data_IF_651801376624
#
_entry.id   IF_651801376624
#
_cell.length_a   1.000
_cell.length_b   1.000
_cell.length_c   1.000
_cell.angle_alpha   90.00
_cell.angle_beta   90.00
_cell.angle_gamma   90.00
#
_symmetry.space_group_name_H-M   'P 1'
#
loop_
_entity.id
_entity.type
_entity.pdbx_description
1 polymer ?
#
# COMPACT_ATOMS: atom_id res chain seq x y z
N UNK A 1 -7.99 -22.93 20.24
CA UNK A 1 -7.74 -20.77 19.89
C UNK A 1 -8.48 -19.92 19.65
N UNK A 2 -9.12 -19.00 20.09
CA UNK A 2 -10.11 -18.63 19.64
C UNK A 2 -9.21 -16.97 19.10
N UNK A 3 -9.99 -16.23 18.03
CA UNK A 3 -9.36 -14.94 17.51
C UNK A 3 -10.55 -14.19 17.66
N UNK A 4 -10.55 -13.44 18.42
CA UNK A 4 -11.80 -12.38 18.40
C UNK A 4 -11.68 -10.75 17.99
N UNK A 5 -12.67 -9.55 17.75
CA UNK A 5 -12.60 -8.88 17.75
C UNK A 5 -11.99 -8.17 19.05
N UNK A 6 -11.56 -7.06 18.77
CA UNK A 6 -11.17 -5.98 20.19
C UNK A 6 -12.74 -5.26 20.83
N UNK A 7 -13.15 -5.43 22.23
CA UNK A 7 -14.09 -4.68 22.62
C UNK A 7 -14.10 -3.42 22.64
N UNK A 8 -15.31 -2.52 22.56
CA UNK A 8 -15.18 -1.30 22.44
C UNK A 8 -15.86 -0.45 21.42
N UNK A 9 -16.75 0.52 22.25
CA UNK A 9 -17.87 1.18 21.42
C UNK A 9 -17.10 2.47 20.52
N UNK A 10 -15.74 2.51 20.69
CA UNK A 10 -14.70 3.49 19.67
C UNK A 10 -14.24 3.22 18.87
N UNK A 11 -14.21 4.63 17.64
CA UNK A 11 -13.98 4.07 16.08
C UNK A 11 -12.28 4.41 16.36
N UNK A 12 -11.43 3.49 16.44
CA UNK A 12 -10.14 4.20 16.05
C UNK A 12 -9.54 2.86 16.17
N UNK A 13 -7.85 2.94 15.54
CA UNK A 13 -7.39 1.72 14.84
C UNK A 13 -6.81 0.77 15.49
N UNK A 14 -6.65 0.85 17.20
CA UNK A 14 -6.72 -0.65 18.00
C UNK A 14 -8.44 -1.14 17.97
N UNK A 15 -9.30 -0.38 17.82
CA UNK A 15 -10.78 -1.45 17.76
C UNK A 15 -11.19 -1.90 16.67
N UNK A 16 -10.67 -1.25 15.18
CA UNK A 16 -10.80 -1.45 14.00
C UNK A 16 -9.83 -2.38 14.06
N UNK A 17 -8.56 -2.96 13.75
CA UNK A 17 -7.74 -3.46 13.03
C UNK A 17 -6.65 -4.40 14.23
N UNK A 18 -7.35 -4.82 15.19
CA UNK A 18 -6.60 -5.29 16.22
C UNK A 18 -7.40 -6.14 16.44
N UNK A 19 -7.43 -7.37 16.94
CA UNK A 19 -7.91 -8.82 17.38
C UNK A 19 -7.65 -9.30 18.87
N UNK A 20 -7.85 -9.95 19.53
CA UNK A 20 -7.05 -10.23 20.96
C UNK A 20 -7.24 -12.50 20.82
N UNK A 21 -6.28 -12.82 20.76
CA UNK A 21 -5.89 -13.97 20.92
C UNK A 21 -6.07 -14.92 22.09
N UNK A 22 -6.70 -16.45 22.48
CA UNK A 22 -7.06 -16.78 23.45
C UNK A 22 -6.85 -18.15 23.26
N UNK A 23 -5.35 -18.74 23.78
CA UNK A 23 -4.81 -19.86 23.44
C UNK A 23 -5.47 -21.26 24.59
N UNK A 24 -6.32 -21.86 24.64
CA UNK A 24 -6.54 -22.68 25.23
C UNK A 24 -5.88 -23.92 25.58
N UNK A 25 -5.12 -24.34 26.77
CA UNK A 25 -4.35 -25.41 26.78
C UNK A 25 -5.06 -26.33 27.27
N UNK A 26 -5.28 -27.68 26.97
CA UNK A 26 -5.91 -28.83 27.69
C UNK A 26 -4.87 -29.29 29.15
N UNK A 27 -5.52 -29.65 30.30
CA UNK A 27 -4.88 -29.74 31.61
C UNK A 27 -4.01 -31.08 31.02
N UNK A 28 -2.68 -30.82 31.24
CA UNK A 28 -1.32 -32.32 31.22
C UNK A 28 -2.24 -33.17 32.31
N UNK A 29 -3.36 -33.31 32.79
CA UNK A 29 -3.73 -34.51 33.64
C UNK A 29 -4.64 -35.64 32.40
N UNK A 30 -3.77 -36.75 31.94
CA UNK A 30 -4.56 -37.75 31.09
C UNK A 30 -5.51 -37.91 31.38
N UNK A 31 -6.66 -37.60 32.35
CA UNK A 31 -8.23 -37.60 32.31
C UNK A 31 -8.23 -36.92 30.65
N UNK A 32 -8.48 -37.77 29.82
CA UNK A 32 -9.38 -37.06 28.71
C UNK A 32 -10.41 -36.85 28.99
N UNK A 33 -10.69 -35.28 28.72
CA UNK A 33 -11.58 -34.45 28.56
C UNK A 33 -12.82 -35.44 28.12
N UNK A 34 -14.16 -36.06 28.63
CA UNK A 34 -14.47 -36.88 27.54
C UNK A 34 -14.72 -36.10 26.30
N UNK A 35 -14.55 -36.79 24.98
CA UNK A 35 -14.82 -36.28 23.93
C UNK A 35 -16.19 -35.37 23.71
N UNK A 36 -16.26 -34.29 24.54
CA UNK A 36 -18.01 -33.59 23.98
C UNK A 36 -18.19 -33.66 22.93
N UNK A 37 -19.70 -34.92 23.12
CA UNK A 37 -20.59 -34.88 22.12
C UNK A 37 -20.27 -33.58 21.11
N UNK A 38 -19.96 -33.51 19.84
CA UNK A 38 -20.11 -32.86 18.95
C UNK A 38 -21.39 -31.89 18.89
N UNK A 39 -21.07 -30.59 19.33
CA UNK A 39 -22.01 -29.95 20.09
C UNK A 39 -22.49 -29.15 18.48
N UNK A 40 -23.47 -29.44 18.45
CA UNK A 40 -23.80 -29.17 16.61
C UNK A 40 -24.47 -28.09 17.08
N UNK A 41 -23.85 -27.40 16.50
CA UNK A 41 -24.08 -25.61 16.28
C UNK A 41 -24.89 -25.27 14.88
N UNK A 42 -26.20 -25.25 15.17
CA UNK A 42 -27.07 -24.53 13.62
C UNK A 42 -26.16 -23.40 13.35
N UNK A 43 -26.15 -23.60 12.50
CA UNK A 43 -25.18 -22.23 11.71
C UNK A 43 -26.08 -21.22 10.78
N UNK A 44 -26.39 -20.45 10.28
CA UNK A 44 -27.00 -19.29 9.40
C UNK A 44 -26.12 -18.73 8.85
N UNK A 45 -26.57 -18.34 7.57
CA UNK A 45 -25.43 -17.24 6.85
C UNK A 45 -25.73 -15.87 6.65
N UNK A 46 -25.30 -14.83 7.22
CA UNK A 46 -25.80 -13.40 7.04
C UNK A 46 -26.46 -12.90 5.86
N UNK A 47 -25.41 -13.11 4.78
CA UNK A 47 -26.00 -12.62 3.16
C UNK A 47 -27.02 -13.60 2.97
N UNK A 48 -27.22 -14.96 2.78
CA UNK A 48 -27.84 -15.85 2.07
C UNK A 48 -29.29 -16.15 2.88
N UNK A 49 -29.08 -15.67 3.96
CA UNK A 49 -30.40 -15.52 4.67
C UNK A 49 -31.02 -14.42 5.41
N UNK A 50 -30.20 -13.08 4.11
CA UNK A 50 -30.92 -11.88 4.61
C UNK A 50 -31.24 -11.70 5.86
N UNK A 51 -30.08 -11.85 6.95
CA UNK A 51 -30.41 -11.27 8.14
C UNK A 51 -30.09 -10.08 8.62
N UNK A 52 -30.91 -9.72 9.85
CA UNK A 52 -31.03 -8.47 10.33
C UNK A 52 -30.92 -8.44 12.03
N UNK A 53 -30.26 -7.18 12.53
CA UNK A 53 -30.13 -7.10 14.03
C UNK A 53 -31.41 -7.79 14.55
N UNK A 54 -32.76 -7.41 13.98
CA UNK A 54 -33.77 -7.36 14.86
C UNK A 54 -33.85 -8.70 14.47
N UNK A 55 -34.30 -9.05 13.63
CA UNK A 55 -34.26 -10.73 13.24
C UNK A 55 -33.52 -11.65 14.23
N UNK A 56 -32.10 -11.36 14.81
CA UNK A 56 -31.69 -12.22 15.59
C UNK A 56 -32.48 -11.91 17.02
N UNK A 57 -32.89 -10.78 17.03
CA UNK A 57 -33.31 -10.63 18.39
C UNK A 57 -34.22 -11.19 18.75
N UNK A 58 -35.07 -11.02 17.89
CA UNK A 58 -36.51 -11.88 17.43
C UNK A 58 -36.73 -13.20 17.86
N UNK A 59 -35.48 -14.06 16.97
CA UNK A 59 -35.48 -15.40 17.21
C UNK A 59 -34.74 -15.74 18.65
N UNK A 60 -33.71 -14.94 19.18
CA UNK A 60 -33.63 -15.18 20.29
C UNK A 60 -34.50 -14.71 21.44
N UNK A 61 -35.32 -14.14 21.51
CA UNK A 61 -36.26 -13.97 22.30
C UNK A 61 -36.98 -14.95 22.53
N UNK A 62 -37.81 -15.66 21.11
CA UNK A 62 -38.98 -15.96 20.70
C UNK A 62 -38.30 -18.09 20.98
N UNK A 63 -37.03 -18.13 20.17
CA UNK A 63 -36.92 -19.77 20.09
C UNK A 63 -36.13 -20.35 21.21
N UNK A 64 -35.52 -19.13 21.82
CA UNK A 64 -34.71 -19.35 23.51
C UNK A 64 -33.74 -20.99 23.03
N UNK A 65 -32.46 -20.75 21.59
CA UNK A 65 -32.04 -21.58 21.33
C UNK A 65 -30.80 -21.90 22.63
N UNK A 66 -30.50 -23.45 22.70
CA UNK A 66 -29.14 -23.00 23.66
C UNK A 66 -27.34 -22.99 22.93
N UNK A 67 -27.75 -22.75 21.93
CA UNK A 67 -26.42 -22.87 20.70
C UNK A 67 -27.43 -22.17 19.56
N UNK A 68 -26.33 -21.20 19.14
CA UNK A 68 -26.93 -20.44 17.72
C UNK A 68 -25.86 -19.97 17.05
N UNK A 69 -25.32 -20.17 16.24
CA UNK A 69 -24.40 -19.76 15.39
C UNK A 69 -24.73 -18.92 13.79
N UNK A 70 -24.21 -17.48 13.96
CA UNK A 70 -23.95 -17.03 12.25
C UNK A 70 -22.95 -16.50 11.80
N UNK A 71 -22.54 -16.96 10.14
CA UNK A 71 -21.73 -16.52 9.63
C UNK A 71 -21.52 -15.48 8.83
N UNK A 72 -20.47 -14.69 8.52
CA UNK A 72 -20.26 -13.75 7.93
C UNK A 72 -20.71 -12.51 8.19
N UNK A 73 -20.74 -12.13 9.34
CA UNK A 73 -21.60 -10.41 9.67
C UNK A 73 -20.84 -9.66 9.42
N UNK A 74 -20.68 -9.10 7.97
CA UNK A 74 -20.01 -7.24 7.76
C UNK A 74 -19.70 -6.84 8.87
N UNK A 75 -18.86 -6.34 8.82
CA UNK A 75 -18.17 -5.66 9.98
C UNK A 75 -17.85 -4.29 9.66
N UNK A 76 -18.69 -3.29 10.15
CA UNK A 76 -18.88 -2.03 10.22
C UNK A 76 -17.93 -1.12 10.81
N UNK A 77 -16.99 -1.49 11.58
CA UNK A 77 -15.40 -1.36 11.66
C UNK A 77 -14.59 -0.86 10.86
N UNK A 78 -14.81 -2.00 9.65
CA UNK A 78 -13.79 -2.29 8.67
C UNK A 78 -14.01 -1.58 7.38
N UNK A 79 -15.26 -1.44 7.22
CA UNK A 79 -16.49 -0.95 5.67
C UNK A 79 -15.87 0.16 5.31
N UNK A 80 -15.28 1.62 5.78
CA UNK A 80 -14.83 2.32 5.09
C UNK A 80 -13.27 2.14 4.68
N UNK A 81 -12.80 1.57 5.61
CA UNK A 81 -11.46 1.42 5.02
C UNK A 81 -11.46 0.18 3.85
N UNK A 82 -11.95 -0.86 4.06
CA UNK A 82 -12.11 -2.21 2.36
C UNK A 82 -12.60 -1.06 1.33
N UNK A 83 -13.51 0.10 2.03
CA UNK A 83 -13.95 0.70 0.88
C UNK A 83 -13.34 1.74 -0.35
N UNK A 84 -12.15 2.58 1.00
CA UNK A 84 -11.00 3.31 0.50
C UNK A 84 -10.33 2.42 0.00
N UNK A 85 -9.91 1.04 0.45
CA UNK A 85 -9.26 0.02 -0.35
C UNK A 85 -9.40 -0.43 -1.62
N UNK A 86 -10.65 -0.46 -2.09
CA UNK A 86 -11.54 -0.85 -3.40
C UNK A 86 -11.18 0.66 -4.23
N UNK A 87 -11.42 1.80 -3.99
CA UNK A 87 -10.81 3.21 -4.55
C UNK A 87 -9.32 3.14 -5.01
N UNK A 88 -8.83 2.21 -4.43
CA UNK A 88 -7.12 2.78 -4.27
C UNK A 88 -6.97 1.87 -5.74
N UNK A 89 -7.74 0.43 -6.26
CA UNK A 89 -7.68 -0.09 -7.55
C UNK A 89 -8.40 0.64 -8.61
N UNK A 90 -9.78 1.17 -8.06
CA UNK A 90 -10.71 1.83 -9.04
C UNK A 90 -10.96 3.16 -8.41
N UNK A 91 -10.10 3.83 -8.52
CA UNK A 91 -10.39 5.31 -8.09
C UNK A 91 -12.10 5.78 -8.33
N UNK A 92 -12.85 6.58 -7.64
CA UNK A 92 -14.36 7.20 -8.00
C UNK A 92 -13.56 8.39 -8.98
N UNK A 93 -14.72 8.89 -9.78
CA UNK A 93 -14.45 10.05 -10.54
C UNK A 93 -14.62 11.44 -9.98
N UNK A 94 -13.75 11.75 -9.26
CA UNK A 94 -13.52 12.93 -8.30
C UNK A 94 -12.48 13.76 -8.15
N UNK A 95 -12.69 15.38 -8.63
CA UNK A 95 -11.49 16.11 -9.03
C UNK A 95 -10.65 16.44 -7.21
N UNK A 96 -11.36 16.38 -5.99
CA UNK A 96 -11.09 17.00 -4.96
C UNK A 96 -10.95 15.98 -3.94
N UNK A 97 -10.27 15.71 -2.64
CA UNK A 97 -9.98 15.50 -1.53
C UNK A 97 -12.01 15.30 -0.79
N UNK A 98 -11.89 16.66 -0.95
CA UNK A 98 -13.14 17.25 -0.09
C UNK A 98 -14.60 16.14 -0.64
N UNK A 99 -14.42 16.16 -2.44
CA UNK A 99 -15.39 15.52 -2.88
C UNK A 99 -15.25 14.04 -1.92
N UNK A 100 -14.22 13.31 -2.22
CA UNK A 100 -14.09 11.96 -1.74
C UNK A 100 -14.13 11.90 -0.40
N UNK A 101 -14.08 12.92 0.45
CA UNK A 101 -14.20 12.25 1.94
C UNK A 101 -15.78 12.44 2.03
N UNK A 102 -16.49 13.19 0.97
CA UNK A 102 -18.33 13.32 1.19
C UNK A 102 -18.94 12.03 0.46
N UNK A 103 -18.44 11.65 -0.58
CA UNK A 103 -18.98 10.20 -0.70
C UNK A 103 -18.52 9.33 -0.05
N UNK A 104 -17.49 9.48 0.83
CA UNK A 104 -17.34 8.53 1.43
C UNK A 104 -18.13 8.24 2.84
N UNK A 105 -18.78 9.61 3.41
CA UNK A 105 -19.57 9.84 4.55
C UNK A 105 -20.82 9.66 3.82
N UNK A 106 -21.08 9.88 2.78
CA UNK A 106 -22.82 9.62 1.82
C UNK A 106 -23.07 7.92 2.49
N UNK A 107 -22.17 7.18 2.10
CA UNK A 107 -22.18 5.25 2.42
C UNK A 107 -22.97 5.39 3.26
N UNK A 108 -23.99 4.32 3.40
CA UNK A 108 -24.61 3.30 4.30
C UNK A 108 -24.02 2.43 4.74
N UNK A 109 -23.76 2.53 6.27
CA UNK A 109 -22.82 1.42 6.75
C UNK A 109 -23.68 0.75 6.90
N UNK A 110 -24.12 -1.18 6.29
CA UNK A 110 -24.37 -1.78 6.31
C UNK A 110 -24.25 -2.98 7.33
N UNK A 111 -22.89 -3.06 7.87
CA UNK A 111 -22.74 -3.98 8.55
C UNK A 111 -23.01 -3.42 9.93
N UNK A 112 -22.51 -4.47 10.96
CA UNK A 112 -22.85 -4.35 12.17
C UNK A 112 -21.81 -4.32 13.06
N UNK A 113 -21.53 -3.07 14.54
CA UNK A 113 -20.47 -2.89 15.32
C UNK A 113 -20.31 -4.36 15.83
N UNK A 114 -19.48 -4.89 16.20
CA UNK A 114 -19.28 -6.13 17.03
C UNK A 114 -19.89 -6.10 18.68
N UNK A 115 -20.00 -4.58 18.95
CA UNK A 115 -20.10 -4.50 20.25
C UNK A 115 -21.36 -4.22 20.12
N UNK A 116 -22.03 -3.92 19.06
CA UNK A 116 -23.10 -3.98 19.20
C UNK A 116 -24.31 -5.42 19.80
N UNK A 117 -23.45 -6.36 19.19
CA UNK A 117 -24.03 -8.09 19.20
C UNK A 117 -23.68 -8.40 20.55
N UNK A 118 -22.66 -8.16 21.30
CA UNK A 118 -21.95 -8.44 22.82
C UNK A 118 -23.30 -7.66 24.03
N UNK A 119 -23.67 -6.95 23.61
CA UNK A 119 -24.20 -5.75 24.25
C UNK A 119 -25.87 -6.34 24.08
N UNK A 120 -26.40 -7.09 22.92
CA UNK A 120 -27.63 -7.28 22.25
C UNK A 120 -27.63 -8.99 23.52
N UNK A 121 -26.38 -9.78 23.19
CA UNK A 121 -26.30 -11.26 24.19
C UNK A 121 -26.88 -10.91 25.40
N UNK A 122 -25.85 -10.12 26.28
CA UNK A 122 -26.20 -9.64 27.15
C UNK A 122 -26.92 -9.51 27.60
N UNK A 123 -27.95 -8.33 27.22
CA UNK A 123 -29.70 -7.76 27.50
C UNK A 123 -30.28 -8.85 27.54
N UNK A 124 -30.25 -10.02 26.62
CA UNK A 124 -30.61 -11.12 26.20
C UNK A 124 -30.92 -12.42 27.17
N UNK A 125 -29.66 -12.51 27.61
CA UNK A 125 -28.88 -13.68 29.00
C UNK A 125 -28.09 -14.75 28.36
N UNK A 126 -27.61 -14.14 27.25
CA UNK A 126 -26.23 -14.49 26.23
C UNK A 126 -25.21 -14.71 26.70
N UNK A 127 -24.28 -15.28 26.02
CA UNK A 127 -22.74 -15.11 26.38
C UNK A 127 -22.85 -15.19 24.19
N UNK A 128 -22.40 -14.05 23.80
CA UNK A 128 -22.05 -14.15 22.18
C UNK A 128 -20.14 -13.91 22.42
N UNK A 129 -19.81 -15.09 21.63
CA UNK A 129 -18.81 -15.51 20.95
C UNK A 129 -18.39 -14.83 19.72
N UNK A 130 -17.56 -14.01 19.24
CA UNK A 130 -17.07 -13.76 18.22
C UNK A 130 -16.25 -14.26 17.64
N UNK A 131 -15.85 -14.26 15.80
CA UNK A 131 -14.55 -14.78 15.70
C UNK A 131 -14.33 -14.15 14.20
N UNK A 132 -12.98 -13.99 13.80
CA UNK A 132 -13.09 -13.58 12.56
C UNK A 132 -13.34 -14.63 11.40
N UNK A 133 -14.15 -14.43 10.06
CA UNK A 133 -14.54 -15.40 9.40
C UNK A 133 -13.20 -15.65 8.35
N UNK A 134 -12.71 -16.93 8.19
CA UNK A 134 -11.82 -17.65 7.40
C UNK A 134 -10.82 -16.77 6.68
N UNK A 135 -10.13 -15.84 7.48
CA UNK A 135 -9.34 -14.85 6.79
C UNK A 135 -9.68 -14.54 5.53
N UNK A 136 -11.08 -13.91 5.73
CA UNK A 136 -11.45 -13.64 4.57
C UNK A 136 -11.81 -12.02 4.21
N UNK A 137 -10.99 -11.48 3.06
CA UNK A 137 -10.68 -9.89 2.91
C UNK A 137 -12.03 -9.23 2.95
N UNK A 138 -13.19 -9.20 3.57
CA UNK A 138 -14.12 -8.69 3.26
C UNK A 138 -14.23 -8.34 4.44
N UNK A 139 -13.46 -8.43 5.63
CA UNK A 139 -13.94 -7.79 6.93
C UNK A 139 -14.65 -8.37 7.97
N UNK A 140 -15.35 -9.46 7.31
CA UNK A 140 -16.57 -10.00 8.13
C UNK A 140 -16.08 -10.75 9.66
N UNK A 141 -17.22 -11.34 10.34
CA UNK A 141 -16.78 -11.62 11.69
C UNK A 141 -18.29 -12.85 11.64
N UNK A 142 -17.78 -13.82 12.58
CA UNK A 142 -18.71 -14.64 12.96
C UNK A 142 -19.40 -14.54 14.25
N UNK A 143 -20.55 -14.76 14.87
CA UNK A 143 -21.03 -15.28 16.63
C UNK A 143 -21.47 -16.42 16.32
N UNK A 144 -21.26 -17.02 17.63
CA UNK A 144 -22.05 -18.40 18.36
C UNK A 144 -22.40 -17.59 19.73
N UNK A 145 -24.15 -17.74 19.59
CA UNK A 145 -24.79 -17.18 20.85
C UNK A 145 -24.71 -18.67 21.30
N UNK A 146 -24.54 -18.23 22.78
CA UNK A 146 -24.73 -19.39 23.59
C UNK A 146 -25.53 -18.99 25.02
N UNK A 147 -27.01 -19.95 25.79
CA UNK A 147 -27.60 -19.40 26.25
C UNK A 147 -26.91 -19.52 27.82
N UNK A 148 -26.92 -18.56 28.77
CA UNK A 148 -26.38 -18.18 29.85
C UNK A 148 -27.12 -19.30 31.25
N UNK A 149 -27.56 -20.62 30.79
CA UNK A 149 -28.23 -21.61 31.27
C UNK A 149 -27.34 -22.53 32.06
N UNK A 150 -26.31 -21.86 33.28
CA UNK A 150 -25.99 -22.91 34.03
C UNK A 150 -25.02 -24.07 33.62
N UNK A 151 -24.35 -24.63 32.44
CA UNK A 151 -23.79 -25.02 31.79
C UNK A 151 -22.75 -25.32 31.66
N UNK A 152 -21.77 -26.34 32.09
CA UNK A 152 -20.41 -26.23 32.00
C UNK A 152 -20.02 -25.57 30.91
N UNK A 153 -18.88 -24.67 30.93
CA UNK A 153 -18.27 -24.21 30.30
C UNK A 153 -17.90 -24.75 28.85
N UNK A 154 -18.64 -24.97 28.12
CA UNK A 154 -17.84 -25.40 26.71
C UNK A 154 -16.81 -24.96 26.24
N UNK A 155 -15.94 -26.04 26.56
CA UNK A 155 -14.06 -25.78 26.66
C UNK A 155 -13.81 -25.67 25.44
N UNK A 156 -14.96 -25.39 24.12
CA UNK A 156 -13.97 -25.70 22.57
C UNK A 156 -15.22 -25.13 22.08
N UNK A 157 -15.39 -24.24 21.44
CA UNK A 157 -16.61 -23.82 20.66
C UNK A 157 -15.78 -23.77 19.03
N UNK A 158 -16.22 -24.27 18.15
CA UNK A 158 -15.78 -24.74 16.73
C UNK A 158 -16.12 -23.71 15.73
N UNK A 159 -15.55 -22.75 15.51
CA UNK A 159 -15.95 -21.66 14.70
C UNK A 159 -15.62 -22.15 12.96
N UNK A 160 -14.62 -22.81 13.07
CA UNK A 160 -13.76 -22.99 11.60
C UNK A 160 -13.57 -24.98 11.87
N UNK A 161 -13.91 -25.29 10.64
CA UNK A 161 -13.11 -26.63 10.25
C UNK A 161 -11.71 -26.61 10.08
N UNK A 162 -11.14 -27.19 11.16
CA UNK A 162 -9.65 -27.36 11.06
C UNK A 162 -9.28 -27.80 9.39
N UNK A 163 -9.62 -28.81 8.79
CA UNK A 163 -9.18 -29.62 7.59
C UNK A 163 -9.55 -28.36 6.85
N UNK A 164 -10.38 -27.12 6.42
CA UNK A 164 -10.67 -26.18 5.39
C UNK A 164 -9.50 -25.34 5.66
N UNK A 165 -8.56 -24.94 6.23
CA UNK A 165 -7.28 -23.88 6.49
C UNK A 165 -6.36 -23.78 5.35
N UNK A 166 -6.10 -22.91 4.70
CA UNK A 166 -4.79 -22.70 3.60
C UNK A 166 -4.32 -22.24 4.43
N UNK A 167 -3.34 -22.52 4.67
CA UNK A 167 -2.01 -22.22 5.17
C UNK A 167 -1.29 -21.60 4.12
N UNK A 168 -0.84 -20.19 4.56
CA UNK A 168 0.37 -18.98 3.80
C UNK A 168 1.58 -19.50 4.16
N UNK A 169 2.74 -18.86 3.37
CA UNK A 169 3.73 -18.26 4.32
C UNK A 169 3.57 -17.72 5.46
N UNK A 170 4.28 -17.08 6.47
CA UNK A 170 4.49 -16.94 7.35
C UNK A 170 4.99 -14.70 7.14
N UNK A 171 5.00 -14.83 5.85
CA UNK A 171 5.25 -13.32 5.27
C UNK A 171 4.22 -12.87 4.74
N UNK A 172 2.82 -13.77 4.87
CA UNK A 172 1.75 -13.25 4.14
C UNK A 172 0.80 -12.75 5.48
N UNK A 173 0.97 -13.41 6.42
CA UNK A 173 0.26 -12.76 7.64
C UNK A 173 0.90 -11.70 8.50
N UNK A 174 2.20 -11.30 8.09
CA UNK A 174 3.06 -10.39 8.99
C UNK A 174 3.45 -8.87 7.86
N UNK A 175 3.68 -7.61 7.97
CA UNK A 175 4.10 -6.84 7.73
C UNK A 175 5.80 -7.16 8.11
N UNK A 176 6.70 -6.86 7.20
CA UNK A 176 7.91 -6.61 7.34
C UNK A 176 8.44 -5.07 7.28
N UNK A 177 8.61 -4.61 8.54
CA UNK A 177 8.79 -3.06 8.16
C UNK A 177 10.07 -2.59 8.18
N UNK A 178 11.06 -3.71 8.08
CA UNK A 178 12.25 -3.77 7.82
C UNK A 178 12.81 -3.78 6.15
N UNK A 179 11.84 -4.27 5.84
CA UNK A 179 12.02 -4.52 3.96
C UNK A 179 11.99 -2.98 3.36
N UNK A 180 11.31 -2.14 3.82
CA UNK A 180 11.54 -0.65 2.67
C UNK A 180 13.17 -0.20 3.42
N UNK A 181 13.71 -0.11 4.46
CA UNK A 181 15.04 0.23 5.38
C UNK A 181 16.12 -1.07 4.29
N UNK A 182 15.60 -2.04 4.01
CA UNK A 182 16.71 -3.19 3.41
C UNK A 182 17.02 -2.47 2.05
N UNK A 183 15.73 -2.27 1.53
CA UNK A 183 15.52 -1.97 -0.11
C UNK A 183 16.41 -0.68 0.05
N UNK A 184 16.15 0.03 0.64
CA UNK A 184 16.56 1.71 0.39
C UNK A 184 17.98 1.33 0.86
N UNK A 185 18.94 0.24 1.55
CA UNK A 185 20.23 0.28 1.67
C UNK A 185 21.05 -0.64 0.65
N UNK A 186 20.72 -1.36 0.31
CA UNK A 186 20.74 -2.52 -1.03
C UNK A 186 20.87 -1.88 -2.44
N UNK A 187 19.49 -1.60 -2.92
CA UNK A 187 19.75 -1.14 -4.13
C UNK A 187 20.83 -0.22 -4.63
N UNK A 188 21.07 1.02 -4.12
CA UNK A 188 22.48 1.54 -4.37
C UNK A 188 23.31 0.56 -4.73
N UNK A 189 23.90 0.16 -3.24
CA UNK A 189 24.92 -0.36 -3.50
C UNK A 189 24.91 -1.96 -4.85
N UNK A 190 24.11 -2.60 -5.03
CA UNK A 190 23.93 -3.44 -6.07
C UNK A 190 23.99 -2.58 -7.65
N UNK A 191 23.59 -1.26 -8.03
CA UNK A 191 23.52 -0.14 -8.57
C UNK A 191 25.21 0.38 -9.12
N UNK A 192 25.62 0.26 -7.80
CA UNK A 192 27.22 1.17 -7.59
C UNK A 192 27.99 -0.09 -8.23
N UNK A 193 27.77 -1.49 -7.80
CA UNK A 193 28.55 -2.44 -8.60
C UNK A 193 28.17 -3.00 -9.46
N UNK A 194 27.49 -2.85 -9.98
CA UNK A 194 26.50 -2.99 -11.58
C UNK A 194 27.15 -2.03 -12.65
N UNK A 195 27.26 -0.25 -12.14
CA UNK A 195 27.86 -0.11 -12.73
C UNK A 195 29.25 0.17 -12.90
N UNK A 196 30.44 -0.24 -12.35
CA UNK A 196 31.30 -0.41 -12.10
C UNK A 196 31.98 -1.66 -13.28
N UNK A 197 30.84 -2.77 -13.05
CA UNK A 197 31.03 -3.94 -13.91
C UNK A 197 30.88 -3.36 -15.75
N UNK A 198 29.43 -2.65 -15.88
CA UNK A 198 28.63 -3.19 -16.75
C UNK A 198 28.22 -1.44 -17.80
N UNK A 199 28.71 -1.22 -18.93
CA UNK A 199 28.01 -0.57 -19.43
C UNK A 199 26.69 0.39 -19.21
N UNK A 200 26.46 1.38 -18.63
CA UNK A 200 25.29 2.53 -18.92
C UNK A 200 24.03 2.16 -18.65
N UNK A 201 24.51 1.53 -20.25
CA UNK A 201 22.48 0.53 -20.85
C UNK A 201 22.15 -0.44 -20.47
N UNK A 202 22.75 -1.27 -19.71
CA UNK A 202 23.32 -2.52 -18.83
C UNK A 202 22.29 -2.46 -17.57
N UNK A 203 22.51 -1.61 -17.12
CA UNK A 203 22.17 -1.44 -15.53
C UNK A 203 20.42 -1.03 -15.72
N UNK A 204 19.97 -2.11 -15.20
CA UNK A 204 18.71 -2.33 -14.73
C UNK A 204 17.90 -1.05 -13.95
N UNK A 205 17.24 -0.29 -14.81
CA UNK A 205 16.40 0.55 -14.00
C UNK A 205 15.89 0.60 -12.66
N UNK A 206 14.98 -0.56 -12.99
CA UNK A 206 14.61 -0.89 -11.38
C UNK A 206 15.07 -2.29 -10.75
N UNK A 207 15.08 -2.29 -9.24
CA UNK A 207 15.26 -3.42 -8.81
C UNK A 207 14.14 -3.63 -7.36
N UNK A 208 13.30 -4.71 -7.45
CA UNK A 208 12.44 -5.57 -6.84
C UNK A 208 12.59 -6.43 -5.93
N UNK A 209 12.64 -5.98 -4.82
CA UNK A 209 12.91 -6.99 -4.11
C UNK A 209 11.90 -7.99 -3.43
N UNK A 210 12.12 -9.50 -4.25
CA UNK A 210 11.21 -10.57 -3.51
C UNK A 210 11.91 -11.78 -2.57
N UNK A 211 10.52 -11.78 -2.00
CA UNK A 211 11.15 -13.27 -0.73
C UNK A 211 11.75 -14.38 -1.59
N UNK A 212 10.82 -14.80 -2.91
CA UNK A 212 11.11 -15.86 -3.50
C UNK A 212 10.85 -15.64 -4.84
N UNK A 213 11.90 -16.15 -5.82
CA UNK A 213 11.23 -16.25 -7.24
C UNK A 213 9.67 -17.06 -7.47
N UNK A 214 8.82 -16.61 -8.03
CA UNK A 214 7.70 -16.87 -8.48
C UNK A 214 7.97 -18.47 -9.46
N UNK A 215 7.46 -19.75 -9.11
CA UNK A 215 7.97 -20.46 -9.93
C UNK A 215 6.33 -21.17 -10.69
N UNK A 216 6.32 -21.48 -12.12
CA UNK A 216 5.51 -22.37 -12.70
C UNK A 216 5.15 -23.70 -12.10
N UNK A 217 4.43 -24.77 -12.20
CA UNK A 217 4.19 -25.41 -11.33
C UNK A 217 5.47 -26.51 -11.57
N UNK A 218 5.98 -26.48 -13.13
CA UNK A 218 7.40 -26.73 -13.57
C UNK A 218 8.30 -26.79 -12.89
N UNK A 219 8.19 -26.01 -12.37
CA UNK A 219 9.50 -25.49 -11.13
C UNK A 219 10.14 -24.80 -12.03
N UNK A 220 10.30 -23.67 -13.21
CA UNK A 220 10.56 -22.83 -13.85
C UNK A 220 10.03 -20.94 -13.17
N UNK A 221 10.90 -20.34 -13.51
CA UNK A 221 10.71 -19.14 -12.72
C UNK A 221 9.22 -18.39 -13.99
N UNK A 222 8.10 -17.87 -13.44
CA UNK A 222 6.90 -17.55 -13.81
C UNK A 222 7.27 -16.06 -14.03
N UNK A 223 7.58 -15.89 -15.32
CA UNK A 223 7.51 -14.12 -15.56
C UNK A 223 6.40 -13.26 -15.18
N UNK A 224 5.21 -14.17 -15.61
CA UNK A 224 4.16 -13.33 -15.59
C UNK A 224 3.75 -12.91 -14.11
N UNK A 225 4.23 -13.96 -13.17
CA UNK A 225 3.57 -13.38 -11.73
C UNK A 225 4.65 -12.78 -11.22
N UNK A 226 5.93 -11.84 -12.07
CA UNK A 226 6.88 -11.57 -11.42
C UNK A 226 6.01 -9.55 -11.42
N UNK A 227 5.87 -8.95 -10.27
CA UNK A 227 5.13 -7.64 -9.98
C UNK A 227 6.16 -6.24 -10.94
N UNK A 228 5.20 -5.62 -11.27
CA UNK A 228 5.08 -4.75 -12.11
C UNK A 228 6.77 -3.63 -11.12
N UNK A 229 7.38 -3.23 -11.68
CA UNK A 229 8.59 -2.51 -10.93
C UNK A 229 7.53 -0.61 -10.82
N UNK A 230 6.85 -0.35 -9.61
CA UNK A 230 6.54 0.70 -9.47
C UNK A 230 7.21 1.77 -9.10
N UNK A 231 6.83 3.11 -9.23
CA UNK A 231 7.81 4.44 -9.38
C UNK A 231 8.55 4.81 -8.07
N UNK A 232 7.94 3.93 -6.49
CA UNK A 232 8.71 3.66 -5.74
C UNK A 232 9.81 3.03 -5.25
N UNK A 233 9.86 2.29 -6.47
CA UNK A 233 10.74 0.83 -6.55
C UNK A 233 12.23 1.33 -7.27
N UNK A 234 11.65 2.83 -8.60
CA UNK A 234 12.19 3.46 -9.39
C UNK A 234 13.26 4.21 -8.88
N UNK A 235 12.79 4.81 -7.58
CA UNK A 235 13.24 5.77 -7.30
C UNK A 235 14.11 5.84 -5.82
N UNK A 236 15.05 4.69 -5.50
CA UNK A 236 15.11 4.26 -4.16
C UNK A 236 16.93 5.05 -4.08
N UNK A 237 17.33 5.29 -5.16
CA UNK A 237 18.60 5.83 -4.90
C UNK A 237 19.23 7.35 -4.26
N UNK A 238 18.09 8.22 -5.08
CA UNK A 238 18.57 9.54 -4.62
C UNK A 238 17.25 10.00 -3.85
N UNK A 239 17.64 10.75 -3.16
CA UNK A 239 16.61 11.82 -2.18
C UNK A 239 15.98 12.67 -3.09
N UNK A 240 14.99 12.72 -2.95
CA UNK A 240 13.46 13.48 -3.81
C UNK A 240 14.37 14.57 -3.68
N UNK A 241 14.82 15.45 -4.76
CA UNK A 241 15.00 17.52 -4.11
C UNK A 241 14.11 18.05 -5.36
N UNK A 242 13.50 19.12 -4.40
CA UNK A 242 12.60 19.72 -5.67
C UNK A 242 13.40 21.12 -6.25
N UNK A 243 13.22 21.73 -7.31
CA UNK A 243 13.62 22.68 -7.82
C UNK A 243 13.98 23.98 -6.98
N UNK A 244 15.62 23.84 -6.91
CA UNK A 244 16.07 25.48 -6.14
C UNK A 244 16.32 26.22 -6.78
N UNK A 245 16.00 26.52 -8.03
CA UNK A 245 15.90 28.04 -8.97
C UNK A 245 15.43 27.85 -10.25
N UNK A 246 14.64 28.74 -11.21
CA UNK A 246 13.85 28.82 -12.13
C UNK A 246 14.59 27.83 -12.90
N UNK A 247 15.78 27.76 -13.49
CA UNK A 247 16.06 26.67 -14.70
C UNK A 247 15.90 25.43 -14.02
N UNK A 248 16.04 24.90 -13.28
CA UNK A 248 15.21 23.66 -12.35
C UNK A 248 14.17 23.33 -12.89
N UNK A 249 13.42 24.55 -12.30
CA UNK A 249 11.88 23.83 -12.48
C UNK A 249 11.53 24.29 -14.05
N UNK A 250 11.88 24.86 -14.80
CA UNK A 250 11.60 24.69 -15.96
C UNK A 250 11.95 23.27 -16.77
N UNK A 251 13.31 23.06 -16.66
CA UNK A 251 13.80 21.31 -17.20
C UNK A 251 12.73 20.62 -16.29
N UNK A 252 12.52 20.68 -14.77
CA UNK A 252 11.58 19.36 -14.26
C UNK A 252 10.71 19.67 -15.17
N UNK A 253 9.69 21.19 -15.22
CA UNK A 253 8.42 20.88 -15.92
C UNK A 253 8.72 19.99 -17.45
N UNK A 254 9.75 20.39 -18.00
CA UNK A 254 9.98 19.92 -19.49
C UNK A 254 9.97 18.19 -19.64
N UNK A 255 10.52 17.56 -18.53
CA UNK A 255 11.16 16.19 -18.40
C UNK A 255 9.55 15.54 -17.65
N UNK A 256 8.84 16.31 -17.27
CA UNK A 256 7.19 16.12 -16.58
C UNK A 256 6.92 15.49 -17.53
N UNK A 257 6.62 16.85 -19.06
CA UNK A 257 5.70 16.62 -19.77
C UNK A 257 6.53 15.33 -21.05
N UNK A 258 7.32 15.10 -20.79
CA UNK A 258 7.83 14.10 -22.10
C UNK A 258 8.10 12.90 -21.07
N UNK A 259 8.23 12.40 -19.85
CA UNK A 259 8.00 11.37 -19.73
C UNK A 259 6.60 11.00 -18.93
N UNK A 260 5.72 11.88 -18.72
CA UNK A 260 4.71 11.71 -18.15
C UNK A 260 4.46 11.18 -16.80
N UNK A 261 5.31 12.29 -16.08
CA UNK A 261 5.58 11.93 -14.61
C UNK A 261 5.12 12.85 -13.45
N UNK A 262 4.05 12.84 -12.37
CA UNK A 262 4.49 14.02 -12.19
C UNK A 262 5.44 14.38 -11.06
N UNK A 263 6.02 13.77 -10.49
CA UNK A 263 7.36 14.02 -9.31
C UNK A 263 8.39 13.58 -9.94
N UNK A 264 9.25 14.53 -10.35
CA UNK A 264 10.86 14.20 -10.81
C UNK A 264 11.71 15.37 -9.71
N UNK A 265 12.29 14.53 -9.02
CA UNK A 265 13.33 15.38 -8.24
C UNK A 265 14.62 15.79 -9.22
N UNK A 266 15.35 16.99 -8.79
CA UNK A 266 16.51 17.65 -9.55
C UNK A 266 17.81 16.74 -10.07
N UNK A 267 17.62 15.29 -8.65
CA UNK A 267 19.07 14.83 -8.51
C UNK A 267 18.66 13.23 -9.33
N UNK A 268 17.12 13.02 -9.48
CA UNK A 268 16.77 12.14 -10.45
C UNK A 268 17.30 11.98 -11.74
N UNK A 269 17.90 10.64 -12.13
CA UNK A 269 18.23 10.36 -13.28
C UNK A 269 17.41 9.95 -14.42
N UNK A 270 17.50 10.70 -15.42
CA UNK A 270 16.67 11.08 -16.74
C UNK A 270 16.19 9.07 -17.27
N UNK A 271 17.40 8.64 -17.42
CA UNK A 271 17.16 6.92 -17.91
C UNK A 271 17.05 6.00 -16.53
N UNK A 272 17.13 6.34 -15.81
CA UNK A 272 16.24 5.80 -14.25
C UNK A 272 14.87 5.86 -14.32
N UNK A 273 14.63 6.81 -14.91
CA UNK A 273 12.84 7.78 -14.78
C UNK A 273 12.35 6.82 -16.10
N UNK A 274 12.73 5.89 -16.45
CA UNK A 274 12.91 5.25 -18.12
C UNK A 274 12.76 6.11 -19.12
N UNK A 275 13.40 7.63 -19.55
CA UNK A 275 13.58 7.85 -20.78
C UNK A 275 15.17 7.20 -21.24
N UNK A 276 14.56 6.88 -22.69
CA UNK A 276 15.77 6.44 -23.61
C UNK A 276 15.83 7.40 -24.78
N UNK A 277 16.77 7.22 -25.68
CA UNK A 277 17.72 8.08 -26.44
C UNK A 277 16.72 8.99 -27.71
N UNK A 278 15.12 8.21 -28.00
CA UNK A 278 14.70 9.42 -28.18
C UNK A 278 13.47 10.73 -27.63
N UNK A 279 13.09 9.96 -26.41
CA UNK A 279 13.23 10.94 -25.36
C UNK A 279 13.78 11.91 -25.00
N UNK A 280 15.03 11.36 -25.47
CA UNK A 280 16.32 12.83 -24.32
C UNK A 280 16.59 13.57 -25.42
N UNK A 281 16.09 13.31 -26.96
CA UNK A 281 16.16 13.96 -28.18
C UNK A 281 14.90 15.07 -28.08
N UNK A 282 13.68 14.63 -27.41
CA UNK A 282 12.64 15.36 -27.05
C UNK A 282 12.80 15.99 -26.57
N UNK A 283 13.01 15.71 -25.29
CA UNK A 283 13.53 16.72 -24.26
C UNK A 283 14.84 18.05 -24.55
N UNK A 284 15.73 17.38 -25.18
CA UNK A 284 16.61 18.25 -25.55
C UNK A 284 16.38 19.37 -26.61
N UNK A 285 15.56 18.77 -27.47
CA UNK A 285 14.87 20.22 -28.76
C UNK A 285 13.67 21.02 -27.95
N UNK A 286 13.17 20.30 -26.45
CA UNK A 286 12.07 21.35 -26.29
C UNK A 286 12.89 22.45 -25.05
N UNK A 287 14.33 22.17 -24.52
CA UNK A 287 15.97 22.60 -23.86
C UNK A 287 16.32 23.74 -24.55
N UNK A 288 16.58 23.18 -26.25
CA UNK A 288 17.11 24.37 -26.48
C UNK A 288 16.50 25.22 -27.24
N UNK A 289 15.24 24.91 -27.66
CA UNK A 289 14.31 26.20 -27.72
C UNK A 289 13.78 26.91 -26.60
N UNK A 290 14.03 26.34 -25.35
CA UNK A 290 13.27 27.21 -24.37
C UNK A 290 14.29 27.86 -23.70
N UNK A 291 15.33 27.63 -24.11
CA UNK A 291 16.54 28.57 -23.28
C UNK A 291 17.86 29.14 -24.55
N UNK A 292 17.36 29.05 -25.78
CA UNK A 292 18.16 29.29 -27.06
C UNK A 292 19.17 28.84 -27.32
N UNK A 293 19.78 27.69 -27.22
CA UNK A 293 20.97 26.67 -26.60
C UNK A 293 21.02 26.01 -28.03
N UNK A 294 22.46 25.05 -28.32
CA UNK A 294 22.32 23.99 -28.86
C UNK A 294 22.93 23.11 -28.21
N UNK A 295 22.58 22.18 -27.15
CA UNK A 295 22.79 21.39 -26.49
C UNK A 295 22.65 20.14 -27.06
N UNK A 296 23.97 19.11 -27.55
CA UNK A 296 24.23 17.44 -28.20
C UNK A 296 23.58 16.63 -27.36
N UNK A 297 22.97 15.60 -28.02
CA UNK A 297 22.77 14.66 -27.20
C UNK A 297 23.36 13.84 -26.11
N UNK A 298 24.77 14.42 -26.01
CA UNK A 298 25.77 14.07 -25.24
C UNK A 298 25.81 14.48 -24.06
N UNK A 299 25.07 15.57 -23.60
CA UNK A 299 24.86 16.09 -22.28
C UNK A 299 24.05 15.55 -21.62
N UNK A 300 23.06 14.72 -22.03
CA UNK A 300 22.38 13.88 -21.52
C UNK A 300 22.46 12.77 -20.79
N UNK A 301 23.84 12.19 -21.41
CA UNK A 301 24.85 10.70 -21.22
C UNK A 301 25.67 11.33 -20.03
N UNK A 302 26.76 12.52 -20.61
CA UNK A 302 27.23 13.38 -19.50
C UNK A 302 26.63 13.71 -18.04
N UNK A 303 25.57 14.38 -18.29
CA UNK A 303 25.05 15.04 -17.29
C UNK A 303 23.25 14.81 -17.13
N UNK A 304 23.13 13.14 -16.66
CA UNK A 304 21.68 12.87 -17.06
C UNK A 304 20.92 13.02 -15.64
N UNK A 305 21.26 14.37 -15.40
CA UNK A 305 20.14 14.62 -13.88
C UNK A 305 20.36 15.95 -14.00
N UNK A 306 18.72 16.78 -13.69
CA UNK A 306 18.53 18.44 -13.86
C UNK A 306 19.27 18.91 -13.49
N UNK A 307 19.70 18.79 -12.21
CA UNK A 307 20.62 19.53 -11.21
C UNK A 307 22.05 19.61 -12.27
N UNK A 308 22.50 18.27 -12.85
CA UNK A 308 23.69 18.38 -13.93
C UNK A 308 23.22 19.27 -14.94
N UNK A 309 22.39 19.19 -15.64
CA UNK A 309 22.36 20.19 -16.92
C UNK A 309 21.94 21.66 -16.22
N UNK A 310 21.62 21.40 -15.51
CA UNK A 310 21.28 22.85 -15.25
C UNK A 310 22.68 23.74 -15.10
N UNK A 311 23.39 23.33 -14.10
CA UNK A 311 24.80 23.68 -14.12
C UNK A 311 25.22 24.03 -15.56
N UNK A 312 25.08 23.12 -16.38
CA UNK A 312 25.89 23.24 -17.55
C UNK A 312 24.86 24.66 -18.23
N UNK A 313 23.70 25.00 -18.45
CA UNK A 313 23.03 26.04 -18.77
C UNK A 313 23.67 27.42 -18.42
N UNK A 314 23.51 27.36 -16.66
CA UNK A 314 24.61 28.57 -16.06
C UNK A 314 25.39 28.65 -16.23
N UNK A 315 26.29 27.73 -16.24
CA UNK A 315 28.27 28.20 -17.19
C UNK A 315 27.93 28.68 -18.57
N UNK A 316 27.34 28.29 -19.04
CA UNK A 316 26.87 28.69 -21.01
C UNK A 316 26.38 30.56 -20.76
N UNK A 317 25.55 30.75 -19.71
CA UNK A 317 25.08 32.01 -19.93
C UNK A 317 25.93 32.86 -19.09
N UNK A 318 26.55 32.39 -17.93
CA UNK A 318 27.59 33.24 -17.30
C UNK A 318 28.82 33.50 -18.33
N UNK A 319 29.85 32.43 -19.20
CA UNK A 319 30.62 33.04 -20.07
C UNK A 319 29.84 33.74 -21.38
N UNK A 320 28.77 33.58 -21.27
CA UNK A 320 27.79 35.03 -22.88
C UNK A 320 28.15 36.59 -22.06
N UNK A 321 27.45 36.10 -20.55
CA UNK A 321 27.29 37.61 -20.20
C UNK A 321 29.05 38.37 -20.14
N UNK A 322 29.79 37.15 -19.20
CA UNK A 322 31.15 37.96 -19.46
C UNK A 322 31.91 38.69 -20.39
N UNK A 323 31.58 37.97 -21.70
CA UNK A 323 31.74 38.38 -22.93
C UNK A 323 31.25 39.77 -23.35
N UNK A 324 29.85 39.96 -23.14
CA UNK A 324 29.75 40.64 -23.51
C UNK A 324 29.66 42.16 -22.48
N UNK A 325 29.94 41.85 -20.85
CA UNK A 325 30.39 43.12 -20.59
C UNK A 325 32.14 43.64 -20.70
N UNK A 326 33.00 42.90 -21.00
CA UNK A 326 34.24 42.53 -21.67
C UNK A 326 34.24 43.39 -22.85
N UNK A 327 33.15 43.45 -24.23
CA UNK A 327 33.08 43.62 -25.14
C UNK A 327 32.64 45.39 -25.05
N UNK A 328 31.20 45.64 -24.03
CA UNK A 328 31.11 47.16 -23.64
C UNK A 328 32.66 48.07 -23.11
N UNK A 329 33.54 47.18 -22.29
CA UNK A 329 34.58 48.04 -21.99
C UNK A 329 35.66 48.38 -22.93
N UNK A 330 35.77 47.31 -23.82
CA UNK A 330 36.83 47.81 -25.18
C UNK A 330 36.35 49.05 -25.94
N UNK A 331 35.07 49.40 -26.20
CA UNK A 331 34.87 50.47 -27.30
C UNK A 331 34.63 51.96 -26.27
N UNK A 332 35.27 51.41 -25.65
CA UNK A 332 35.30 53.60 -24.86
C UNK A 332 36.75 53.80 -24.81
N UNK A 333 37.67 52.89 -25.17
CA UNK A 333 39.08 53.07 -25.32
C UNK A 333 39.95 53.46 -26.60
N UNK A 334 39.29 54.88 -27.05
CA UNK A 334 39.60 56.00 -27.96
C UNK A 334 40.84 56.68 -27.44
N UNK A 335 42.33 55.99 -28.10
CA UNK A 335 43.57 56.86 -27.93
C UNK A 335 43.67 58.20 -27.98
N UNK A 336 43.49 58.56 -27.10
CA UNK A 336 43.84 60.03 -27.60
C UNK A 336 45.75 60.12 -27.08
N UNK A 337 46.06 60.45 -28.58
CA UNK A 337 47.14 60.69 -28.75
C UNK A 337 47.58 61.99 -28.88
N UNK A 338 48.24 62.48 -27.66
CA UNK A 338 48.86 63.88 -28.00
C UNK A 338 50.73 64.01 -28.14
#
# INVERSE_FOLDING_TARGET
MEIQPKRGVTHNELTQFRYDVTLHLEPINNQSLPISDQTVIPWLNWQLDQLSLTQIEDKLLTDKPEFWGIRGIPNQRVEQALKIWEWVENAPDVETVEQLKKLLKEQVDTGINPEQVWQLAESLGYTAHLSWWESSQDGSFDVIFQRDSGSEAVSKLAFWDEKALKTKPWTDYTNNPLRGKLVQKLVPKVREFLQEKLPSYMVPQAFVLLDSLPLTPNGKVDRKALPSPDATTRNLANSFVLPRNPIEAQLTQIWSEVLGLERIGVKDNFFELGGHSLLATQVLSRINSAFGLDLSVQIMFESPTIAGIAGYIQAVDWVAQDQADSSLNNENTEVVEF
#
